data_IF_413493484606
#
_entry.id   IF_413493484606
#
_cell.length_a   1.000
_cell.length_b   1.000
_cell.length_c   1.000
_cell.angle_alpha   90.00
_cell.angle_beta   90.00
_cell.angle_gamma   90.00
#
_symmetry.space_group_name_H-M   'P 1'
#
loop_
_entity.id
_entity.type
_entity.pdbx_description
1 polymer ?
#
# COMPACT_ATOMS: atom_id res chain seq x y z
N UNK A 1 -21.86 -11.25 12.29
CA UNK A 1 -22.57 -10.05 12.34
C UNK A 1 -22.00 -9.64 10.70
N UNK A 2 -22.55 -10.09 9.93
CA UNK A 2 -22.64 -9.86 8.83
C UNK A 2 -22.54 -8.41 8.25
N UNK A 3 -21.67 -7.21 8.34
CA UNK A 3 -21.42 -5.96 7.54
C UNK A 3 -22.15 -6.62 5.95
N UNK A 4 -23.34 -6.25 5.62
CA UNK A 4 -23.61 -6.08 4.29
C UNK A 4 -22.57 -5.61 3.26
N UNK A 5 -22.80 -5.88 2.09
CA UNK A 5 -21.72 -5.49 0.81
C UNK A 5 -21.64 -4.10 1.08
N UNK A 6 -22.76 -2.94 1.28
CA UNK A 6 -22.82 -1.66 1.52
C UNK A 6 -21.23 -0.94 2.79
N UNK A 7 -21.35 -1.50 3.62
CA UNK A 7 -20.82 -1.49 4.58
C UNK A 7 -19.01 -2.18 4.42
N UNK A 8 -18.92 -2.84 3.46
CA UNK A 8 -17.62 -3.37 3.12
C UNK A 8 -17.36 -2.12 2.42
N UNK A 9 -17.99 -1.45 1.24
CA UNK A 9 -17.54 -0.49 0.71
C UNK A 9 -17.45 1.09 1.25
N UNK A 10 -17.81 1.15 2.15
CA UNK A 10 -17.75 2.04 3.18
C UNK A 10 -16.39 2.19 3.79
N UNK A 11 -16.11 1.10 4.76
CA UNK A 11 -14.72 0.52 4.82
C UNK A 11 -14.25 0.87 4.08
N UNK A 12 -13.82 0.34 3.09
CA UNK A 12 -12.79 0.40 1.67
C UNK A 12 -12.49 2.12 1.52
N UNK A 13 -13.67 3.14 1.20
CA UNK A 13 -13.51 4.04 0.68
C UNK A 13 -12.98 4.87 2.06
N UNK A 14 -13.82 4.98 3.23
CA UNK A 14 -12.89 5.27 4.25
C UNK A 14 -11.39 5.16 5.07
N UNK A 15 -11.03 3.94 4.44
CA UNK A 15 -9.61 3.49 4.40
C UNK A 15 -8.47 4.19 3.25
N UNK A 16 -9.28 4.81 2.08
CA UNK A 16 -8.49 5.59 1.11
C UNK A 16 -8.95 6.30 1.69
N UNK A 17 -9.53 7.52 1.63
CA UNK A 17 -9.78 8.46 2.39
C UNK A 17 -8.89 9.76 3.21
N UNK A 18 -8.94 8.25 4.45
CA UNK A 18 -7.28 8.36 5.63
C UNK A 18 -6.21 8.58 4.79
N UNK A 19 -5.88 7.74 3.54
CA UNK A 19 -4.74 8.38 2.90
C UNK A 19 -4.74 9.06 2.06
N UNK A 20 -5.41 9.52 1.54
CA UNK A 20 -5.72 10.32 0.22
C UNK A 20 -5.65 12.26 0.72
N UNK A 21 -6.75 12.41 2.30
CA UNK A 21 -6.74 13.47 2.38
C UNK A 21 -5.67 14.36 2.88
N UNK A 22 -4.76 13.49 3.87
CA UNK A 22 -3.41 14.26 4.66
C UNK A 22 -2.53 14.20 3.38
N UNK A 23 -2.18 13.20 2.62
CA UNK A 23 -1.42 13.78 0.89
C UNK A 23 -1.68 14.74 0.63
N UNK A 24 -3.47 14.61 0.01
CA UNK A 24 -3.30 15.95 -0.96
C UNK A 24 -3.33 17.23 -0.62
N UNK A 25 -3.80 17.21 0.79
CA UNK A 25 -3.77 18.51 1.58
C UNK A 25 -2.36 19.17 1.78
N UNK A 26 -1.75 17.85 2.09
CA UNK A 26 -0.30 18.52 2.58
C UNK A 26 0.68 19.24 1.42
N UNK A 27 0.36 18.56 0.49
CA UNK A 27 0.66 19.21 -0.88
C UNK A 27 0.68 20.37 -1.36
N UNK A 28 -0.66 20.86 -0.62
CA UNK A 28 -0.89 22.65 -0.59
C UNK A 28 0.25 23.61 0.48
N UNK A 29 0.59 22.58 1.62
CA UNK A 29 1.42 23.17 2.86
C UNK A 29 2.70 23.11 2.48
N UNK A 30 3.56 22.02 1.72
CA UNK A 30 4.86 21.24 2.12
C UNK A 30 5.25 21.04 0.67
N UNK A 31 6.40 21.55 0.05
CA UNK A 31 6.76 20.58 -1.24
C UNK A 31 7.12 19.45 -1.15
N UNK A 32 6.51 19.27 -2.68
CA UNK A 32 6.69 17.39 -2.64
C UNK A 32 8.04 16.91 -2.69
N UNK A 33 8.38 18.08 -3.40
CA UNK A 33 10.05 17.20 -3.29
C UNK A 33 11.13 17.61 -1.98
N UNK A 34 10.18 18.20 -1.11
CA UNK A 34 10.53 18.24 0.20
C UNK A 34 11.06 16.88 1.36
N UNK A 35 12.04 17.31 2.09
CA UNK A 35 12.21 16.11 2.92
C UNK A 35 11.13 15.67 4.19
N UNK A 36 10.72 16.92 4.64
CA UNK A 36 9.65 17.07 5.23
C UNK A 36 8.31 16.39 5.31
N UNK A 37 8.30 16.47 3.73
CA UNK A 37 6.94 15.74 2.85
C UNK A 37 7.14 14.32 2.88
N UNK A 38 7.88 13.15 3.37
CA UNK A 38 8.57 12.16 3.66
C UNK A 38 7.17 11.46 4.80
N UNK A 39 6.89 12.16 5.91
CA UNK A 39 6.09 11.82 7.25
C UNK A 39 4.45 12.07 6.48
N UNK A 40 4.33 12.90 5.98
CA UNK A 40 3.26 13.15 5.21
C UNK A 40 2.64 12.16 4.92
N UNK A 41 3.67 11.27 3.58
CA UNK A 41 3.31 10.17 3.00
C UNK A 41 3.28 9.14 4.00
N UNK A 42 3.66 8.78 5.07
CA UNK A 42 4.25 7.40 5.86
C UNK A 42 3.07 7.72 7.15
N UNK A 43 2.74 8.52 7.38
CA UNK A 43 1.76 8.80 8.43
C UNK A 43 0.32 8.18 8.80
N UNK A 44 -0.13 7.85 7.41
CA UNK A 44 -1.09 7.36 7.35
C UNK A 44 -1.43 5.29 7.37
N UNK A 45 0.08 5.43 6.66
CA UNK A 45 0.62 3.69 6.52
C UNK A 45 0.81 3.37 7.89
N UNK A 46 1.48 4.12 8.57
CA UNK A 46 1.85 3.74 9.56
C UNK A 46 0.66 3.64 10.61
N UNK A 47 0.00 4.38 10.72
CA UNK A 47 -0.91 4.66 11.59
C UNK A 47 -2.38 3.80 11.82
N UNK A 48 -2.50 3.47 10.28
CA UNK A 48 -3.09 2.05 10.31
C UNK A 48 -2.62 0.70 10.61
N UNK A 49 -1.53 0.38 10.09
CA UNK A 49 -0.32 -0.99 10.67
C UNK A 49 -0.19 -0.70 11.75
N UNK A 50 -0.18 0.44 12.64
CA UNK A 50 0.25 0.34 14.05
C UNK A 50 -0.55 1.29 14.90
N UNK A 51 -1.67 0.78 15.18
CA UNK A 51 -2.82 1.44 15.93
C UNK A 51 -2.26 1.72 17.07
N UNK A 52 -2.40 2.78 17.92
CA UNK A 52 -1.57 2.76 19.27
C UNK A 52 -2.69 2.26 20.16
N UNK A 53 -4.11 2.74 19.63
CA UNK A 53 -5.60 2.36 20.95
C UNK A 53 -5.72 0.94 20.82
N UNK A 54 -5.27 0.05 19.55
CA UNK A 54 -5.55 -1.08 19.79
C UNK A 54 -4.14 -2.10 19.16
N UNK A 55 -3.06 -2.12 19.84
CA UNK A 55 -2.13 -3.02 19.71
C UNK A 55 -2.49 -4.02 18.40
N UNK A 56 -2.88 -5.22 18.81
CA UNK A 56 -3.05 -6.20 18.41
C UNK A 56 -3.62 -6.20 16.70
N UNK A 57 -4.79 -5.10 16.84
CA UNK A 57 -5.87 -5.27 15.49
C UNK A 57 -5.61 -4.50 14.29
N UNK A 58 -3.97 -3.77 14.38
CA UNK A 58 -3.43 -3.25 12.89
C UNK A 58 -3.79 -3.75 11.55
N UNK A 59 -4.11 -3.25 11.35
CA UNK A 59 -4.31 -3.67 9.57
C UNK A 59 -3.19 -3.98 8.84
N UNK A 60 -3.21 -4.42 7.25
CA UNK A 60 -2.23 -4.75 6.23
C UNK A 60 -1.62 -3.95 5.42
N UNK A 61 -2.39 -2.62 5.62
CA UNK A 61 -2.01 -1.32 5.32
C UNK A 61 -2.12 -1.00 3.77
N UNK A 62 -2.55 -2.08 3.18
CA UNK A 62 -2.59 -2.29 1.95
C UNK A 62 -3.73 -0.84 0.56
N UNK A 63 -4.51 -1.07 1.47
CA UNK A 63 -5.51 -0.13 1.32
C UNK A 63 -4.87 1.52 1.58
N UNK A 64 -5.03 1.94 2.37
CA UNK A 64 -4.24 2.91 3.15
C UNK A 64 -2.96 3.26 2.64
N UNK A 65 -2.37 2.32 1.96
CA UNK A 65 -1.07 2.52 0.87
C UNK A 65 -1.88 2.85 -0.37
N UNK A 66 -2.72 2.28 -0.80
CA UNK A 66 -3.36 2.88 -1.93
C UNK A 66 -3.53 4.25 -1.89
N UNK A 67 -4.35 4.80 -0.88
CA UNK A 67 -5.30 5.93 -0.50
C UNK A 67 -3.86 7.15 -0.55
N UNK A 68 -2.80 7.24 -0.05
CA UNK A 68 -1.35 7.73 0.13
C UNK A 68 -1.21 8.14 -1.22
N UNK A 69 -0.53 7.23 -2.12
CA UNK A 69 -0.53 7.82 -3.80
C UNK A 69 -1.27 7.63 -4.41
N UNK A 70 -2.62 7.71 -4.26
CA UNK A 70 -3.49 8.54 -4.66
C UNK A 70 -3.87 9.93 -4.11
N UNK A 71 -3.41 10.20 -3.36
CA UNK A 71 -3.42 11.39 -2.74
C UNK A 71 -1.82 12.55 -3.57
N UNK A 72 -1.21 11.87 -3.83
CA UNK A 72 -0.25 12.33 -4.72
C UNK A 72 -0.65 13.13 -6.25
N UNK A 73 -1.84 12.99 -6.43
CA UNK A 73 -2.67 13.77 -7.62
C UNK A 73 -1.97 14.84 -7.98
N UNK A 74 -1.52 15.73 -8.98
CA UNK A 74 -1.31 14.90 -9.92
C UNK A 74 -0.31 13.74 -10.13
N UNK A 75 0.55 13.94 -9.38
CA UNK A 75 1.79 12.56 -9.80
C UNK A 75 0.96 11.14 -9.28
N UNK A 76 0.85 10.79 -10.21
CA UNK A 76 -0.09 9.12 -10.22
C UNK A 76 1.16 8.16 -10.73
N UNK A 77 1.60 8.08 -10.93
CA UNK A 77 2.77 7.47 -11.11
C UNK A 77 3.47 6.27 -10.06
N UNK A 78 3.33 6.61 -9.03
CA UNK A 78 3.80 6.02 -8.16
C UNK A 78 2.28 4.71 -7.45
N UNK A 79 0.82 5.19 -7.76
CA UNK A 79 0.25 4.86 -7.32
C UNK A 79 -0.61 3.36 -8.76
N UNK A 80 -0.36 3.77 -9.89
CA UNK A 80 -0.25 3.32 -11.31
C UNK A 80 0.61 2.11 -11.32
N UNK A 81 1.91 2.12 -10.93
CA UNK A 81 2.75 0.93 -10.62
C UNK A 81 2.32 -0.02 -9.52
N UNK A 82 1.89 0.53 -8.73
CA UNK A 82 1.21 -0.34 -7.44
C UNK A 82 0.24 -1.26 -7.72
N UNK A 83 -0.70 -0.23 -8.45
CA UNK A 83 -1.78 -1.08 -8.90
C UNK A 83 -1.26 -2.51 -10.34
N UNK A 84 -0.46 -1.87 -11.29
CA UNK A 84 -0.37 -2.90 -11.81
C UNK A 84 -0.09 -4.43 -11.42
N UNK A 85 1.59 -4.17 -10.17
CA UNK A 85 2.11 -5.43 -9.60
C UNK A 85 0.72 -6.19 -9.19
N UNK A 86 -0.21 -5.46 -8.03
CA UNK A 86 -0.97 -5.81 -7.66
C UNK A 86 -1.75 -6.55 -8.05
N UNK A 87 -2.26 -6.04 -9.43
CA UNK A 87 -3.05 -7.07 -10.52
C UNK A 87 -2.35 -7.89 -10.85
N UNK A 88 -1.02 -7.83 -11.31
CA UNK A 88 -0.55 -8.69 -12.43
C UNK A 88 -0.15 -9.90 -11.19
N UNK A 89 0.69 -9.95 -9.92
CA UNK A 89 0.23 -11.06 -9.51
C UNK A 89 -1.01 -11.27 -8.48
N UNK A 90 -1.77 -10.99 -8.66
CA UNK A 90 -3.20 -11.56 -8.31
C UNK A 90 -3.58 -11.73 -9.58
N UNK A 91 -3.60 -11.80 -10.90
CA UNK A 91 -4.47 -12.38 -12.10
C UNK A 91 -3.52 -13.20 -12.42
N UNK A 92 -2.50 -12.75 -13.02
CA UNK A 92 -1.61 -13.62 -14.19
C UNK A 92 -0.61 -14.10 -13.61
N UNK A 93 -0.45 -14.13 -12.40
CA UNK A 93 0.93 -14.82 -11.66
C UNK A 93 0.12 -15.33 -10.11
N UNK A 94 -1.14 -16.05 -9.84
CA UNK A 94 -1.90 -16.22 -9.11
C UNK A 94 -0.82 -17.02 -7.44
N UNK A 95 -0.44 -15.87 -6.61
CA UNK A 95 0.34 -17.07 -5.73
C UNK A 95 -0.43 -16.93 -4.53
N UNK A 96 -0.47 -17.79 -3.70
CA UNK A 96 -0.79 -17.96 -2.57
C UNK A 96 0.33 -18.43 -1.48
N UNK A 97 0.06 -18.64 -0.19
CA UNK A 97 -0.54 -17.39 0.46
C UNK A 97 -0.69 -16.04 -0.13
N UNK A 98 -1.93 -15.14 0.18
CA UNK A 98 -2.08 -13.98 0.08
C UNK A 98 -0.60 -13.05 0.99
N UNK A 99 0.04 -13.68 1.76
CA UNK A 99 0.80 -12.78 2.06
C UNK A 99 2.26 -12.88 1.30
N UNK A 100 2.37 -13.67 0.98
CA UNK A 100 3.71 -13.96 -0.30
C UNK A 100 3.67 -12.69 -1.55
N UNK A 101 2.50 -13.16 -1.78
CA UNK A 101 1.94 -12.18 -3.27
C UNK A 101 2.23 -10.82 -2.71
N UNK A 102 0.98 -10.20 -1.66
CA UNK A 102 1.95 -9.02 -0.94
C UNK A 102 2.89 -8.10 -0.68
N UNK A 103 4.02 -9.49 -0.50
CA UNK A 103 5.09 -9.01 -0.15
C UNK A 103 6.14 -8.77 -1.07
N UNK A 104 5.45 -9.65 -2.25
CA UNK A 104 6.20 -9.72 -4.02
C UNK A 104 5.64 -8.44 -4.45
N UNK A 105 4.63 -7.75 -4.60
CA UNK A 105 3.93 -6.69 -4.92
C UNK A 105 4.73 -5.50 -4.34
N UNK A 106 4.49 -5.68 -3.78
CA UNK A 106 5.40 -4.20 -2.78
C UNK A 106 7.06 -4.09 -3.00
N UNK A 107 7.67 -5.52 -3.17
CA UNK A 107 8.87 -5.73 -3.35
C UNK A 107 9.26 -5.21 -4.80
N UNK A 108 8.45 -5.59 -5.66
CA UNK A 108 8.66 -5.10 -7.13
C UNK A 108 8.25 -3.63 -7.14
N UNK A 109 7.30 -3.13 -6.75
CA UNK A 109 6.55 -1.85 -6.41
C UNK A 109 7.67 -0.82 -6.21
N UNK A 110 8.35 -1.12 -4.80
CA UNK A 110 9.62 -0.24 -4.34
C UNK A 110 10.76 -0.29 -5.71
N UNK A 111 10.92 -1.36 -5.90
CA UNK A 111 12.50 -1.45 -7.00
C UNK A 111 12.15 -0.54 -8.22
N UNK A 112 10.36 -0.67 -8.64
CA UNK A 112 10.36 0.15 -10.06
C UNK A 112 10.13 1.68 -9.19
N UNK A 113 10.09 1.90 -8.16
CA UNK A 113 9.84 3.33 -8.02
C UNK A 113 11.63 3.36 -7.46
N UNK A 114 12.22 3.09 -7.42
CA UNK A 114 13.91 3.59 -7.41
C UNK A 114 14.07 3.78 -8.80
N UNK A 115 13.76 3.26 -9.78
CA UNK A 115 13.96 3.20 -11.16
C UNK A 115 13.93 4.55 -11.71
N UNK A 116 12.58 4.72 -11.20
CA UNK A 116 11.18 5.53 -12.56
C UNK A 116 11.08 6.87 -11.69
N UNK A 117 11.02 6.74 -10.45
CA UNK A 117 10.51 8.58 -9.63
C UNK A 117 12.00 8.85 -9.63
N UNK A 118 11.77 10.24 -10.04
CA UNK A 118 13.07 11.14 -9.38
C UNK A 118 13.17 12.10 -7.86
N UNK A 119 11.74 12.29 -7.85
CA UNK A 119 11.80 12.98 -6.43
C UNK A 119 12.51 11.91 -5.01
N UNK A 120 13.12 12.56 -4.72
CA UNK A 120 13.56 11.55 -3.26
C UNK A 120 12.48 11.19 -2.29
N UNK A 121 11.67 12.22 -1.71
CA UNK A 121 11.09 12.76 -1.06
C UNK A 121 9.72 11.65 -1.37
N UNK A 122 9.45 11.16 -2.30
CA UNK A 122 8.47 10.16 -3.02
C UNK A 122 9.01 9.06 -2.98
N UNK A 123 10.43 8.82 -3.54
CA UNK A 123 10.99 7.70 -3.27
C UNK A 123 11.13 7.00 -2.32
N UNK A 124 11.78 7.67 -1.22
CA UNK A 124 11.67 7.41 0.45
C UNK A 124 10.73 7.08 0.76
N UNK A 125 9.97 8.05 0.93
CA UNK A 125 8.02 7.10 1.07
C UNK A 125 7.62 6.15 0.86
N UNK A 126 7.76 5.87 -0.40
CA UNK A 126 7.18 4.38 -0.75
C UNK A 126 7.85 3.49 -0.62
N UNK A 127 9.46 3.66 -0.35
CA UNK A 127 10.07 2.69 0.32
C UNK A 127 9.66 2.58 1.84
N UNK A 128 9.07 3.36 2.44
CA UNK A 128 9.08 3.04 4.24
C UNK A 128 7.68 2.70 3.75
N UNK A 129 6.75 2.84 2.89
CA UNK A 129 5.47 2.48 2.78
C UNK A 129 5.45 0.57 2.71
N UNK A 130 6.52 0.39 1.23
CA UNK A 130 6.36 -0.66 1.50
C UNK A 130 7.40 -1.48 2.50
N UNK A 131 7.97 -0.67 3.22
CA UNK A 131 8.99 -1.45 4.18
C UNK A 131 7.76 -2.02 5.27
N UNK A 132 6.99 -0.90 5.96
CA UNK A 132 5.70 -1.64 6.91
C UNK A 132 4.70 -2.52 6.48
N UNK A 133 4.16 -2.34 4.99
CA UNK A 133 3.55 -3.46 4.25
C UNK A 133 3.87 -4.74 4.68
N UNK A 134 5.30 -4.84 3.69
CA UNK A 134 5.97 -6.14 3.88
C UNK A 134 6.04 -6.24 5.43
N UNK A 135 6.88 -5.98 6.43
CA UNK A 135 7.10 -6.03 7.81
C UNK A 135 5.29 -6.61 8.22
N UNK A 136 4.51 -5.88 8.35
CA UNK A 136 2.97 -6.28 8.81
C UNK A 136 2.41 -7.79 7.86
N UNK A 137 2.93 -8.20 6.58
CA UNK A 137 2.61 -9.30 6.45
C UNK A 137 3.10 -10.67 6.84
N UNK A 138 4.87 -10.24 6.92
CA UNK A 138 5.58 -11.28 7.71
C UNK A 138 5.37 -11.85 8.62
N UNK A 139 4.73 -10.63 9.78
CA UNK A 139 4.21 -11.19 10.96
C UNK A 139 3.17 -11.87 11.08
N UNK A 140 2.20 -11.32 10.14
CA UNK A 140 0.84 -12.32 10.36
C UNK A 140 0.67 -13.22 8.90
N UNK A 141 1.67 -13.81 8.64
CA UNK A 141 2.05 -15.14 7.96
C UNK A 141 1.77 -16.37 8.29
N UNK A 142 0.80 -16.43 7.74
CA UNK A 142 -0.39 -17.96 7.65
C UNK A 142 0.65 -18.73 6.85
N UNK A 143 1.29 -19.94 7.40
CA UNK A 143 2.06 -20.91 7.31
C UNK A 143 1.23 -22.26 5.99
N UNK A 144 0.72 -21.57 5.00
CA UNK A 144 -0.18 -21.99 4.63
C UNK A 144 1.03 -22.52 2.99
N UNK A 145 0.96 -24.08 2.52
CA UNK A 145 1.89 -24.52 1.26
C UNK A 145 1.84 -23.09 0.28
N UNK A 146 2.67 -23.15 -0.22
CA UNK A 146 3.57 -22.17 -1.10
C UNK A 146 2.39 -23.04 -2.28
N UNK A 147 1.72 -21.73 -2.80
CA UNK A 147 1.05 -22.51 -4.73
C UNK A 147 0.93 -21.63 -5.45
N UNK A 148 1.74 -21.47 -7.09
CA UNK A 148 1.75 -20.95 -7.30
C UNK A 148 1.42 -21.44 -9.12
N UNK A 149 0.09 -20.66 -9.52
CA UNK A 149 -0.87 -21.04 -10.86
C UNK A 149 -0.45 -19.81 -11.56
N UNK A 150 -0.11 -20.03 -13.13
CA UNK A 150 -0.30 -19.33 -13.75
C UNK A 150 -1.92 -19.09 -14.44
N UNK A 151 -2.29 -18.11 -15.13
CA UNK A 151 -3.82 -18.10 -15.39
C UNK A 151 -3.88 -19.31 -17.00
N UNK A 152 -2.73 -19.74 -17.36
CA UNK A 152 -3.06 -20.17 -18.83
C UNK A 152 -3.03 -21.85 -18.19
N UNK A 153 -3.06 -22.30 -17.53
CA UNK A 153 -2.89 -23.73 -16.51
C UNK A 153 -4.64 -24.24 -16.15
N UNK A 154 -5.27 -23.27 -16.13
CA UNK A 154 -6.73 -23.82 -15.40
C UNK A 154 -7.36 -24.65 -17.00
#
# INVERSE_FOLDING_TARGET
MYGGFLCGILSLICELAKGFIPVYLGQKYLDINSLPFVPVLVAPVFGHAFPFLQKEKGGKAITASFGVLLGLFPELHPAVYLAFFFIFFSVVVIINPHSLRSILTFGFFAFNVLLTIKTASIQIGCFIIAGIVIYRHLIKHNNGPVRISILHQR
#
